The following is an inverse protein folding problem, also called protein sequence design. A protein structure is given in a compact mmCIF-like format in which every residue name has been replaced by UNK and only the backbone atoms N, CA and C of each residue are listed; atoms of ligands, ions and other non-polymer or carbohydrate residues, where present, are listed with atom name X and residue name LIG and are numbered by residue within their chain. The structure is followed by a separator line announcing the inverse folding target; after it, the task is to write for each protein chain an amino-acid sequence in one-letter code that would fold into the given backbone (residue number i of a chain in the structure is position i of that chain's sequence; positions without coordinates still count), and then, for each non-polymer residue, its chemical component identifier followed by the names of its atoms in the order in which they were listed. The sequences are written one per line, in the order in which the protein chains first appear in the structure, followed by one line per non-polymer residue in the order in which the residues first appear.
data_IF_595128958588
#
_entry.id   IF_595128958588
#
_cell.length_a   1.000
_cell.length_b   1.000
_cell.length_c   1.000
_cell.angle_alpha   90.00
_cell.angle_beta   90.00
_cell.angle_gamma   90.00
#
_symmetry.space_group_name_H-M   'P 1'
#
loop_
_entity.id
_entity.type
_entity.pdbx_description
1 polymer ?
#
# COMPACT_ATOMS: atom_id res chain seq x y z
N UNK A 1 -1.63 18.14 91.94
CA UNK A 1 -1.02 18.73 90.82
C UNK A 1 -0.96 17.44 89.73
N UNK A 2 -1.56 16.78 88.95
CA UNK A 2 -1.40 15.67 88.63
C UNK A 2 -0.96 16.41 86.58
N UNK A 3 0.16 15.75 86.27
CA UNK A 3 -0.16 16.52 84.61
C UNK A 3 0.12 14.73 84.03
N UNK A 4 -0.87 15.09 83.11
CA UNK A 4 -1.25 13.69 82.02
C UNK A 4 -0.22 14.13 80.68
N UNK A 5 -0.04 12.87 80.42
CA UNK A 5 1.20 12.98 79.63
C UNK A 5 0.43 11.92 78.09
N UNK A 6 -0.11 12.68 77.59
CA UNK A 6 -0.55 11.77 76.26
C UNK A 6 0.54 11.85 74.93
N UNK A 7 -0.05 10.33 74.99
CA UNK A 7 1.22 9.75 74.14
C UNK A 7 0.41 9.83 72.89
N UNK A 8 1.07 10.59 71.68
CA UNK A 8 0.50 10.67 70.81
C UNK A 8 1.21 8.91 69.51
N UNK A 9 0.34 8.31 69.54
CA UNK A 9 0.86 6.82 68.53
C UNK A 9 1.03 7.41 66.61
N UNK A 10 1.51 7.61 66.51
CA UNK A 10 1.70 7.76 64.86
C UNK A 10 1.78 6.36 63.91
N UNK A 11 0.91 6.69 63.70
CA UNK A 11 0.04 5.23 62.58
C UNK A 11 1.03 5.27 61.12
N UNK A 12 2.10 4.52 60.72
CA UNK A 12 2.44 4.82 59.53
C UNK A 12 2.39 4.21 58.61
N UNK A 13 0.86 4.33 57.97
CA UNK A 13 0.34 3.80 57.02
C UNK A 13 1.78 3.34 55.83
N UNK A 14 1.71 1.71 55.31
CA UNK A 14 2.41 1.36 54.30
C UNK A 14 1.42 1.80 53.01
N UNK A 15 2.32 2.49 52.73
CA UNK A 15 1.27 2.28 50.73
C UNK A 15 2.08 1.55 50.57
N UNK A 16 1.62 0.71 49.93
CA UNK A 16 1.83 -0.54 49.09
C UNK A 16 2.08 -0.20 47.83
N UNK A 17 2.58 0.12 47.02
CA UNK A 17 2.69 0.37 45.28
C UNK A 17 2.13 -0.82 44.91
N UNK A 18 0.97 -1.44 44.52
CA UNK A 18 0.47 -2.15 43.67
C UNK A 18 1.23 -2.10 42.38
N UNK A 19 2.36 -2.30 41.52
CA UNK A 19 2.74 -2.43 40.22
C UNK A 19 1.34 -3.22 39.66
N UNK A 20 0.58 -2.66 39.02
CA UNK A 20 0.13 -3.41 37.52
C UNK A 20 0.52 -3.98 37.04
N UNK A 21 0.92 -4.80 36.94
CA UNK A 21 0.89 -5.90 35.77
C UNK A 21 0.14 -5.49 34.17
N UNK A 22 0.32 -4.29 33.62
CA UNK A 22 -0.44 -3.74 32.41
C UNK A 22 -0.01 -5.32 31.41
N UNK A 23 -0.49 -6.08 31.87
CA UNK A 23 -0.35 -7.53 30.52
C UNK A 23 -0.63 -6.97 28.99
N UNK A 24 0.84 -6.60 28.76
CA UNK A 24 1.50 -6.40 27.41
C UNK A 24 0.07 -7.37 26.82
N UNK A 25 -0.82 -6.65 25.59
CA UNK A 25 -1.88 -7.58 24.64
C UNK A 25 -0.47 -8.31 23.55
N UNK A 26 -0.70 -9.69 22.98
CA UNK A 26 0.21 -9.66 22.36
C UNK A 26 -0.22 -9.51 21.21
N UNK A 27 -1.20 -9.01 20.99
CA UNK A 27 -1.53 -8.27 19.76
C UNK A 27 -1.05 -6.70 19.49
N UNK A 28 -0.05 -5.92 20.74
CA UNK A 28 0.89 -5.08 20.28
C UNK A 28 1.93 -5.50 19.44
N UNK A 29 2.54 -6.27 19.84
CA UNK A 29 3.95 -7.18 19.27
C UNK A 29 3.67 -7.77 17.57
N UNK A 30 2.24 -7.87 17.03
CA UNK A 30 2.27 -8.23 15.87
C UNK A 30 2.33 -7.81 14.92
N UNK A 31 2.38 -6.31 15.01
CA UNK A 31 2.28 -4.87 13.39
C UNK A 31 3.70 -4.68 14.03
N UNK A 32 4.93 -4.97 14.88
CA UNK A 32 5.91 -4.32 14.29
C UNK A 32 6.31 -3.92 13.07
N UNK A 33 7.18 -3.19 12.26
CA UNK A 33 7.35 -3.26 10.83
C UNK A 33 8.43 -4.59 10.62
N UNK A 34 9.25 -4.84 11.43
CA UNK A 34 9.75 -6.57 11.23
C UNK A 34 8.51 -7.51 11.27
N UNK A 35 7.90 -7.50 12.04
CA UNK A 35 7.43 -8.78 11.90
C UNK A 35 6.23 -8.80 10.66
N UNK A 36 5.81 -7.52 10.07
CA UNK A 36 4.93 -7.64 8.84
C UNK A 36 6.23 -7.68 7.83
N UNK A 37 7.36 -7.44 7.61
CA UNK A 37 8.07 -7.31 6.94
C UNK A 37 8.78 -9.21 6.56
N UNK A 38 8.56 -9.83 7.75
CA UNK A 38 8.35 -11.40 8.14
C UNK A 38 7.70 -11.87 7.16
N UNK A 39 5.81 -11.43 7.55
CA UNK A 39 4.53 -11.96 6.68
C UNK A 39 5.06 -11.47 5.22
N UNK A 40 5.55 -10.51 4.52
CA UNK A 40 5.91 -10.48 3.30
C UNK A 40 6.51 -11.29 3.17
N UNK A 41 8.12 -11.51 3.42
CA UNK A 41 8.82 -12.36 3.23
C UNK A 41 8.30 -14.19 3.27
N UNK A 42 7.56 -14.20 4.04
CA UNK A 42 6.81 -15.22 3.55
C UNK A 42 6.15 -15.51 2.10
N UNK A 43 5.23 -14.42 2.15
CA UNK A 43 4.30 -14.48 1.13
C UNK A 43 5.19 -14.58 0.08
N UNK A 44 6.31 -13.71 -0.39
CA UNK A 44 7.03 -13.82 -1.52
C UNK A 44 7.40 -15.12 -1.97
N UNK A 45 7.48 -15.83 -0.69
CA UNK A 45 8.66 -17.07 -1.09
C UNK A 45 7.53 -18.22 -0.98
N UNK A 46 6.25 -18.11 -0.76
CA UNK A 46 5.43 -19.15 -1.00
C UNK A 46 4.72 -18.90 -2.83
N UNK A 47 4.45 -17.54 -3.25
CA UNK A 47 4.82 -17.31 -4.45
C UNK A 47 5.50 -17.71 -4.79
N UNK A 48 6.76 -17.53 -4.92
CA UNK A 48 8.22 -18.20 -5.43
C UNK A 48 8.02 -19.76 -5.95
N UNK A 49 7.24 -20.57 -5.00
CA UNK A 49 7.05 -22.31 -4.75
C UNK A 49 5.91 -22.65 -5.43
N UNK A 50 4.80 -21.66 -5.34
CA UNK A 50 3.60 -21.78 -5.87
C UNK A 50 2.29 -22.69 -4.65
N UNK A 51 3.07 -22.37 -3.44
CA UNK A 51 2.56 -23.31 -1.89
C UNK A 51 2.01 -21.79 -1.39
N UNK A 52 1.01 -22.25 -1.23
CA UNK A 52 0.42 -21.30 -0.38
C UNK A 52 -0.12 -21.83 1.02
N UNK A 53 0.55 -22.79 1.21
CA UNK A 53 0.32 -23.37 2.81
C UNK A 53 1.64 -23.08 3.32
N UNK A 54 2.54 -22.63 3.07
CA UNK A 54 3.91 -21.45 3.59
C UNK A 54 3.07 -20.82 4.30
N UNK A 55 2.66 -20.44 4.40
CA UNK A 55 1.53 -18.60 4.97
C UNK A 55 1.20 -19.48 6.28
N UNK A 56 1.43 -18.73 7.38
CA UNK A 56 0.78 -18.82 8.66
C UNK A 56 -0.74 -17.97 8.40
N UNK A 57 -1.83 -18.28 7.78
CA UNK A 57 -3.55 -18.07 7.57
C UNK A 57 -3.86 -18.39 9.04
N UNK A 58 -4.79 -17.35 8.96
CA UNK A 58 -5.73 -17.21 9.98
C UNK A 58 -6.88 -18.48 9.59
N UNK A 59 -7.66 -18.78 10.65
CA UNK A 59 -9.17 -19.70 10.04
C UNK A 59 -10.20 -19.06 9.37
N UNK A 60 -10.63 -19.63 7.96
CA UNK A 60 -11.19 -18.39 7.22
C UNK A 60 -10.40 -17.44 6.69
N UNK A 61 -9.12 -17.22 6.74
CA UNK A 61 -8.59 -16.72 6.15
C UNK A 61 -9.04 -16.40 4.20
N UNK A 62 -8.89 -15.03 3.96
CA UNK A 62 -9.69 -14.84 2.21
C UNK A 62 -8.61 -14.35 1.27
N UNK A 63 -8.59 -15.06 -0.07
CA UNK A 63 -7.96 -14.62 -1.16
C UNK A 63 -9.29 -14.50 -2.34
N UNK A 64 -8.66 -12.99 -2.62
CA UNK A 64 -9.29 -12.15 -3.18
C UNK A 64 -8.43 -12.00 -4.43
N UNK A 65 -8.67 -11.88 -5.72
CA UNK A 65 -7.77 -11.79 -6.88
C UNK A 65 -8.68 -10.81 -7.49
N UNK A 66 -8.06 -9.99 -8.55
CA UNK A 66 -8.76 -8.63 -9.29
C UNK A 66 -10.68 -8.51 -8.68
N UNK A 67 -10.65 -8.40 -7.49
CA UNK A 67 -12.02 -8.35 -6.39
C UNK A 67 -13.08 -9.14 -6.36
N UNK A 68 -12.23 -10.54 -7.02
CA UNK A 68 -12.99 -11.65 -7.03
C UNK A 68 -12.63 -12.45 -5.73
N UNK A 69 -13.20 -13.22 -4.78
CA UNK A 69 -12.99 -14.53 -3.95
C UNK A 69 -12.44 -15.25 -4.38
N UNK A 70 -11.94 -16.00 -4.08
CA UNK A 70 -11.06 -17.07 -4.59
C UNK A 70 -10.51 -18.22 -3.72
N UNK A 71 -9.81 -19.37 -4.06
CA UNK A 71 -9.70 -20.32 -3.25
C UNK A 71 -7.64 -19.93 -3.48
N UNK A 72 -7.17 -20.40 -2.63
CA UNK A 72 -5.53 -20.12 -2.83
C UNK A 72 -5.07 -21.31 -3.40
N UNK A 73 -5.33 -22.37 -4.30
CA UNK A 73 -5.41 -22.96 -5.23
C UNK A 73 -5.87 -23.18 -6.62
N UNK A 74 -6.12 -21.34 -7.05
CA UNK A 74 -6.45 -20.69 -7.82
C UNK A 74 -5.83 -19.53 -8.36
N UNK A 75 -6.04 -19.21 -9.37
CA UNK A 75 -5.47 -17.50 -10.00
C UNK A 75 -3.97 -17.79 -10.05
N UNK A 76 -2.94 -16.64 -9.50
CA UNK A 76 -1.79 -16.82 -9.35
C UNK A 76 -0.87 -17.88 -8.42
N UNK A 77 -1.85 -19.16 -7.53
CA UNK A 77 -1.54 -19.99 -6.72
C UNK A 77 -1.20 -21.23 -8.18
N UNK A 78 -1.99 -21.17 -9.05
CA UNK A 78 -1.55 -22.21 -9.85
C UNK A 78 -0.31 -23.01 -10.04
N UNK A 79 0.90 -21.65 -10.17
CA UNK A 79 2.29 -22.09 -10.92
C UNK A 79 3.50 -21.38 -10.16
N UNK A 80 4.33 -22.15 -9.27
CA UNK A 80 5.49 -21.13 -8.83
C UNK A 80 5.72 -19.28 -10.15
N UNK A 81 5.72 -18.49 -9.38
CA UNK A 81 6.00 -17.38 -10.01
C UNK A 81 7.74 -17.04 -10.17
N UNK A 82 7.93 -16.85 -11.30
CA UNK A 82 9.76 -15.78 -10.91
C UNK A 82 9.53 -14.62 -10.68
N UNK A 83 9.65 -14.33 -9.25
CA UNK A 83 9.64 -12.61 -8.78
C UNK A 83 10.85 -12.39 -8.64
N UNK A 84 11.14 -11.54 -9.91
CA UNK A 84 12.40 -10.47 -10.69
C UNK A 84 12.82 -9.64 -9.20
N UNK A 85 11.64 -8.41 -8.96
CA UNK A 85 11.46 -7.86 -7.89
C UNK A 85 10.61 -7.50 -6.95
N UNK A 86 10.30 -6.63 -6.00
CA UNK A 86 9.36 -6.72 -5.22
C UNK A 86 9.45 -5.43 -3.97
N UNK A 87 8.82 -4.47 -3.98
CA UNK A 87 8.75 -3.22 -2.84
C UNK A 87 7.47 -3.26 -2.04
N UNK A 88 7.60 -2.99 -0.88
CA UNK A 88 6.55 -3.42 0.26
C UNK A 88 6.26 -1.83 1.02
N UNK A 89 5.52 -1.81 1.06
CA UNK A 89 5.10 -0.57 2.30
C UNK A 89 4.20 -1.70 3.59
N UNK A 90 4.61 -0.90 4.38
CA UNK A 90 4.43 -1.25 5.42
C UNK A 90 3.93 -0.90 6.60
N UNK A 91 2.21 -0.89 6.87
CA UNK A 91 1.43 0.13 7.47
C UNK A 91 1.44 -0.61 9.25
N UNK A 92 1.95 -0.51 10.29
CA UNK A 92 1.79 -0.60 11.36
C UNK A 92 0.94 -0.41 12.55
N UNK A 93 -0.02 0.77 11.59
CA UNK A 93 -0.98 1.83 12.16
C UNK A 93 -2.41 0.52 12.61
N UNK A 94 -2.17 0.16 11.23
CA UNK A 94 -3.54 -1.01 10.50
C UNK A 94 -3.34 -2.51 10.57
N UNK A 95 -1.93 -2.76 10.44
CA UNK A 95 -1.48 -4.19 10.57
C UNK A 95 -1.56 -4.87 9.13
N UNK A 96 -1.72 -3.59 7.96
CA UNK A 96 -1.23 -4.14 6.35
C UNK A 96 -0.35 -3.81 6.04
N UNK A 97 0.29 -4.51 4.79
CA UNK A 97 1.10 -4.15 4.24
C UNK A 97 0.35 -4.62 2.43
N UNK A 98 1.33 -3.39 1.76
CA UNK A 98 0.81 -4.00 0.33
C UNK A 98 2.27 -3.88 -0.24
N UNK A 99 2.53 -4.98 -1.23
CA UNK A 99 3.79 -5.26 -1.78
C UNK A 99 3.36 -4.86 -3.52
N UNK A 100 4.51 -4.51 -3.99
CA UNK A 100 4.58 -4.56 -5.35
C UNK A 100 5.78 -5.64 -5.64
N UNK A 101 5.03 -6.61 -6.62
CA UNK A 101 6.33 -7.17 -7.12
C UNK A 101 5.93 -7.44 -8.67
N UNK A 102 6.92 -7.92 -9.31
CA UNK A 102 7.21 -7.81 -10.60
C UNK A 102 7.84 -8.94 -11.22
N UNK A 103 6.87 -9.53 -11.99
CA UNK A 103 7.34 -11.07 -12.58
C UNK A 103 7.61 -10.95 -14.06
N UNK A 104 8.30 -10.33 -14.71
CA UNK A 104 9.01 -10.24 -16.16
C UNK A 104 9.65 -10.59 -16.76
N UNK A 105 10.31 -12.24 -16.33
CA UNK A 105 11.39 -12.99 -16.30
C UNK A 105 10.49 -14.63 -17.05
N UNK A 106 9.36 -14.58 -16.18
CA UNK A 106 8.53 -15.90 -16.40
C UNK A 106 7.90 -16.39 -17.62
N UNK A 107 7.35 -16.97 -17.98
CA UNK A 107 7.03 -17.52 -19.19
C UNK A 107 5.69 -16.97 -19.75
N UNK A 108 5.17 -16.49 -18.40
CA UNK A 108 4.29 -15.10 -18.20
C UNK A 108 4.39 -13.91 -17.31
N UNK A 109 4.40 -13.15 -17.54
CA UNK A 109 5.10 -11.83 -17.16
C UNK A 109 3.68 -11.22 -16.54
N UNK A 110 4.15 -10.77 -15.00
CA UNK A 110 2.72 -10.63 -14.00
C UNK A 110 3.33 -8.93 -13.57
N UNK A 111 2.64 -7.83 -12.98
CA UNK A 111 2.80 -6.89 -12.11
C UNK A 111 1.81 -6.69 -11.18
N UNK A 112 1.80 -7.43 -10.13
CA UNK A 112 0.83 -7.86 -8.62
C UNK A 112 1.12 -6.74 -7.63
N UNK A 113 0.50 -6.40 -7.79
CA UNK A 113 0.13 -5.33 -6.17
C UNK A 113 -0.77 -6.23 -5.02
N UNK A 114 -0.56 -6.33 -4.22
CA UNK A 114 -1.10 -7.40 -2.94
C UNK A 114 -0.84 -6.60 -1.57
N UNK A 115 -1.95 -6.64 -1.34
CA UNK A 115 -2.25 -6.62 0.47
C UNK A 115 -2.62 -7.45 0.82
N UNK A 116 -1.72 -7.39 2.17
CA UNK A 116 -1.81 -8.32 3.52
C UNK A 116 -2.69 -7.90 4.52
N UNK A 117 -3.50 -8.52 5.21
CA UNK A 117 -4.20 -7.74 6.34
C UNK A 117 -3.74 -8.83 7.28
N UNK A 118 -3.35 -8.09 8.25
CA UNK A 118 -2.84 -9.13 9.31
C UNK A 118 -3.45 -9.24 10.78
N UNK A 119 -3.89 -10.14 11.35
CA UNK A 119 -4.96 -10.43 12.57
C UNK A 119 -3.70 -10.98 13.87
N UNK A 120 -3.33 -10.38 14.71
CA UNK A 120 -2.36 -11.26 15.72
C UNK A 120 -1.36 -11.25 14.69
N UNK A 121 -1.21 -12.60 15.16
CA UNK A 121 0.27 -13.25 14.23
C UNK A 121 0.01 -13.90 12.90
N UNK A 122 -1.16 -13.54 11.89
CA UNK A 122 -1.57 -14.68 10.98
C UNK A 122 -2.21 -13.75 9.97
N UNK A 123 -2.28 -14.32 8.59
CA UNK A 123 -2.80 -13.37 7.45
C UNK A 123 -4.06 -13.85 7.67
N UNK A 124 -5.39 -12.77 7.87
CA UNK A 124 -6.40 -13.02 7.49
C UNK A 124 -6.94 -12.87 6.22
N UNK A 125 -6.39 -11.83 5.20
CA UNK A 125 -6.76 -11.43 3.87
C UNK A 125 -5.20 -11.27 3.28
N UNK A 126 -5.06 -11.81 1.86
CA UNK A 126 -4.52 -11.71 1.31
C UNK A 126 -5.57 -10.83 -0.38
N UNK A 127 -5.35 -9.98 -0.39
CA UNK A 127 -6.15 -8.73 -1.79
C UNK A 127 -4.78 -8.51 -2.98
N UNK A 128 -4.95 -9.14 -4.05
CA UNK A 128 -3.96 -9.58 -5.30
C UNK A 128 -4.51 -8.56 -6.57
N UNK A 129 -3.98 -7.86 -7.01
CA UNK A 129 -4.32 -7.09 -8.22
C UNK A 129 -3.22 -7.52 -9.17
N UNK A 130 -3.72 -8.37 -9.84
CA UNK A 130 -2.76 -9.32 -10.88
C UNK A 130 -3.22 -8.53 -11.83
N UNK A 131 -1.90 -8.00 -12.71
CA UNK A 131 -1.86 -7.70 -14.30
C UNK A 131 -0.89 -8.13 -15.28
N UNK A 132 -1.63 -7.91 -16.21
CA UNK A 132 -1.21 -8.99 -17.22
C UNK A 132 -0.88 -8.31 -18.64
N UNK A 133 -0.35 -8.45 -19.87
CA UNK A 133 -0.34 -8.52 -21.27
C UNK A 133 -1.87 -7.49 -21.78
N UNK A 134 -2.97 -7.46 -21.04
CA UNK A 134 -4.25 -7.26 -21.34
C UNK A 134 -4.69 -6.08 -20.73
N UNK A 135 -3.50 -5.88 -19.66
CA UNK A 135 -4.39 -4.52 -18.70
C UNK A 135 -3.51 -3.33 -18.95
N UNK A 136 -3.63 -2.10 -18.54
CA UNK A 136 -3.35 -0.85 -18.23
C UNK A 136 -2.03 -0.79 -19.02
N UNK A 137 -1.86 -0.21 -20.13
CA UNK A 137 -0.47 -0.18 -20.50
C UNK A 137 0.91 -0.78 -19.83
N UNK A 138 0.54 -2.28 -19.84
CA UNK A 138 1.02 -3.27 -19.26
C UNK A 138 2.39 -3.49 -20.31
N UNK A 139 3.40 -3.43 -19.28
CA UNK A 139 4.87 -3.96 -19.95
C UNK A 139 6.21 -4.09 -18.38
N UNK A 140 5.77 -5.17 -18.54
CA UNK A 140 6.34 -5.88 -17.26
C UNK A 140 8.17 -5.78 -17.07
N UNK A 141 8.99 -5.96 -18.37
CA UNK A 141 9.83 -5.22 -18.58
C UNK A 141 10.83 -4.57 -17.72
N UNK A 142 9.77 -2.95 -18.74
CA UNK A 142 10.17 -1.89 -18.52
C UNK A 142 9.36 -1.42 -17.04
N UNK A 143 8.54 -1.92 -16.43
CA UNK A 143 8.17 -1.79 -14.96
C UNK A 143 9.62 -2.01 -14.09
N UNK A 144 9.77 -3.37 -14.30
CA UNK A 144 11.55 -3.15 -13.65
C UNK A 144 11.84 -2.87 -13.53
N UNK A 145 12.49 -2.35 -15.33
CA UNK A 145 13.73 -1.29 -15.54
C UNK A 145 13.55 -0.29 -14.62
N UNK A 146 12.51 0.42 -15.09
CA UNK A 146 12.25 1.51 -14.08
C UNK A 146 12.05 1.58 -12.25
N UNK A 147 11.30 0.96 -12.07
CA UNK A 147 11.00 0.61 -10.53
C UNK A 147 12.44 0.42 -9.85
N UNK A 148 13.45 -0.49 -10.97
CA UNK A 148 14.69 -0.70 -10.02
C UNK A 148 15.69 0.69 -9.76
N UNK A 149 15.51 1.42 -11.08
CA UNK A 149 16.18 3.08 -11.12
C UNK A 149 15.81 3.96 -9.57
N UNK A 150 14.47 3.84 -9.08
CA UNK A 150 14.18 4.70 -8.35
C UNK A 150 14.64 4.34 -6.81
N UNK A 151 14.44 5.58 -5.75
CA UNK A 151 15.24 5.41 -4.81
C UNK A 151 13.85 5.47 -3.67
N UNK A 152 13.59 4.26 -3.00
CA UNK A 152 12.60 4.14 -2.11
C UNK A 152 12.86 3.62 -0.97
N UNK A 153 13.99 4.00 -0.59
CA UNK A 153 14.75 3.97 0.76
C UNK A 153 13.67 4.82 1.98
N UNK A 154 13.92 4.21 3.00
CA UNK A 154 13.63 5.15 4.62
C UNK A 154 13.97 6.44 4.28
N UNK A 155 13.16 7.28 4.54
CA UNK A 155 13.02 8.91 4.82
C UNK A 155 13.81 9.44 5.49
N UNK A 156 14.87 10.26 6.31
CA UNK A 156 14.99 10.92 7.30
C UNK A 156 13.79 11.26 8.30
N UNK A 157 13.94 11.38 9.11
CA UNK A 157 12.85 11.95 9.95
C UNK A 157 12.29 13.48 9.26
N UNK A 158 12.81 14.42 8.96
CA UNK A 158 12.69 15.50 8.45
C UNK A 158 12.44 15.65 7.26
N UNK A 159 12.15 14.49 6.27
CA UNK A 159 11.63 14.30 5.22
C UNK A 159 10.23 13.91 5.34
N UNK A 160 9.92 13.14 5.80
CA UNK A 160 8.72 12.48 6.47
C UNK A 160 7.69 13.54 6.47
N UNK A 161 6.51 13.08 6.17
CA UNK A 161 5.09 13.45 6.18
C UNK A 161 3.84 12.51 7.41
N UNK A 162 3.39 13.14 8.18
CA UNK A 162 2.15 12.66 8.65
C UNK A 162 0.91 11.65 8.15
N UNK A 163 0.20 10.50 8.52
CA UNK A 163 -0.39 9.62 7.97
C UNK A 163 -1.17 10.10 6.30
N UNK A 164 -2.16 11.39 7.58
CA UNK A 164 -3.16 12.31 7.09
C UNK A 164 -2.63 13.43 6.25
N UNK A 165 -1.51 13.53 5.97
CA UNK A 165 -1.06 14.26 4.97
C UNK A 165 -0.62 13.60 3.19
N UNK A 166 -0.21 12.23 3.72
CA UNK A 166 -0.03 11.51 2.87
C UNK A 166 -1.47 10.74 2.45
N UNK A 167 -2.16 10.56 3.17
CA UNK A 167 -3.62 9.94 2.38
C UNK A 167 -4.19 11.72 1.63
N UNK A 168 -3.83 12.36 2.39
CA UNK A 168 -4.87 14.28 1.48
C UNK A 168 -4.26 14.30 0.24
N UNK A 169 -2.80 13.95 -0.01
CA UNK A 169 -1.78 13.61 -1.60
C UNK A 169 -2.53 13.31 -1.79
N UNK A 170 -2.49 11.61 -1.95
CA UNK A 170 -3.84 11.23 -3.15
C UNK A 170 -4.68 11.05 -2.86
N UNK A 171 -5.30 11.45 -2.42
CA UNK A 171 -7.11 11.97 -2.61
C UNK A 171 -6.50 13.21 -3.36
N UNK A 172 -6.15 14.10 -3.38
CA UNK A 172 -5.88 15.36 -4.17
C UNK A 172 -5.49 15.08 -5.53
N UNK A 173 -4.82 14.11 -5.99
CA UNK A 173 -4.38 12.94 -6.78
C UNK A 173 -5.32 12.40 -7.79
N UNK A 174 -6.60 11.76 -6.77
CA UNK A 174 -7.25 11.16 -7.35
C UNK A 174 -8.56 12.15 -7.72
N UNK A 175 -8.78 12.98 -7.42
CA UNK A 175 -9.43 13.95 -7.51
C UNK A 175 -9.65 14.45 -8.66
N UNK A 176 -7.97 15.07 -9.49
CA UNK A 176 -7.62 15.01 -10.80
C UNK A 176 -8.44 14.73 -11.71
N UNK A 177 -8.55 13.15 -11.49
CA UNK A 177 -9.37 12.63 -13.01
C UNK A 177 -11.09 12.73 -12.70
N UNK A 178 -11.83 13.33 -12.04
CA UNK A 178 -12.74 14.14 -11.74
C UNK A 178 -12.91 15.48 -12.41
N UNK A 179 -11.87 16.31 -12.01
CA UNK A 179 -11.53 17.78 -12.41
C UNK A 179 -10.23 17.72 -12.39
N UNK A 180 -9.55 18.21 -13.96
CA UNK A 180 -8.51 18.63 -13.89
C UNK A 180 -8.20 19.76 -13.39
N UNK A 181 -9.33 20.50 -13.29
CA UNK A 181 -8.31 21.74 -12.52
C UNK A 181 -8.12 21.87 -11.51
N UNK A 182 -8.16 21.36 -10.59
CA UNK A 182 -7.46 20.48 -9.66
C UNK A 182 -6.14 20.27 -9.40
N UNK A 183 -5.91 19.89 -10.58
CA UNK A 183 -4.18 19.48 -10.89
C UNK A 183 -3.27 20.05 -9.49
N UNK A 184 -3.46 21.51 -9.75
CA UNK A 184 -2.54 22.56 -9.25
C UNK A 184 -2.70 21.93 -7.64
N UNK A 185 -3.56 21.68 -7.25
CA UNK A 185 -3.86 21.40 -5.43
C UNK A 185 -2.95 20.32 -5.25
N UNK A 186 -2.19 19.28 -6.05
CA UNK A 186 -1.24 17.68 -5.95
C UNK A 186 0.08 18.43 -5.89
N UNK A 187 0.54 18.81 -4.66
CA UNK A 187 1.82 19.13 -4.44
C UNK A 187 3.18 18.79 -4.89
N UNK A 188 3.30 18.44 -6.17
CA UNK A 188 4.27 17.96 -7.25
C UNK A 188 5.65 18.43 -6.66
N UNK A 189 6.37 17.20 -7.00
CA UNK A 189 8.27 17.88 -6.87
C UNK A 189 8.88 17.56 -8.47
N UNK A 190 9.91 18.45 -8.12
CA UNK A 190 10.60 17.93 -9.41
C UNK A 190 11.63 17.74 -8.93
N UNK A 191 12.65 16.57 -9.67
CA UNK A 191 11.69 15.71 -10.59
C UNK A 191 10.62 15.06 -10.01
N UNK A 192 9.83 14.79 -10.82
CA UNK A 192 8.42 13.75 -10.72
C UNK A 192 8.34 12.71 -12.04
N UNK A 193 8.01 11.47 -11.70
CA UNK A 193 8.14 10.51 -12.58
C UNK A 193 7.03 9.51 -12.20
N UNK A 194 6.01 9.07 -13.10
CA UNK A 194 4.94 8.21 -12.91
C UNK A 194 5.35 7.20 -13.76
N UNK A 195 5.36 6.03 -13.46
CA UNK A 195 5.20 4.63 -13.89
C UNK A 195 4.19 3.77 -14.57
N UNK A 196 3.20 3.68 -15.34
CA UNK A 196 1.63 3.54 -15.58
C UNK A 196 2.27 2.40 -15.81
N UNK A 197 1.48 0.82 -15.63
CA UNK A 197 1.59 -0.07 -16.44
C UNK A 197 2.91 -0.92 -17.00
N UNK A 198 3.41 0.37 -17.18
CA UNK A 198 4.87 -0.22 -17.56
C UNK A 198 5.47 1.49 -18.85
N UNK A 199 4.62 2.03 -18.67
CA UNK A 199 5.06 3.22 -19.57
C UNK A 199 5.52 4.30 -18.78
N UNK A 200 6.90 4.83 -18.53
CA UNK A 200 7.35 5.70 -17.57
C UNK A 200 7.90 7.30 -17.82
N UNK A 201 7.12 8.16 -17.32
CA UNK A 201 6.63 9.45 -17.97
C UNK A 201 8.27 10.58 -18.15
N UNK A 202 9.73 9.60 -17.24
CA UNK A 202 10.95 10.47 -17.11
C UNK A 202 11.60 9.40 -17.29
N UNK A 203 11.87 8.85 -18.74
CA UNK A 203 12.47 7.75 -19.29
C UNK A 203 14.30 8.07 -18.84
N UNK A 204 14.33 9.66 -19.54
CA UNK A 204 15.78 9.65 -19.62
C UNK A 204 16.10 10.57 -18.11
N UNK A 205 15.28 10.23 -17.35
CA UNK A 205 15.83 11.20 -15.78
C UNK A 205 16.19 12.19 -15.46
N UNK A 206 15.57 12.81 -16.35
CA UNK A 206 15.73 14.44 -16.33
C UNK A 206 15.31 14.91 -15.42
N UNK A 207 16.62 16.05 -14.62
CA UNK A 207 15.84 16.84 -12.92
C UNK A 207 15.25 17.94 -12.83
N UNK A 208 14.62 18.37 -14.43
CA UNK A 208 13.29 19.23 -14.36
C UNK A 208 12.09 18.70 -14.90
N UNK A 209 11.92 17.25 -14.65
CA UNK A 209 11.04 16.43 -15.41
C UNK A 209 9.67 17.06 -14.33
N UNK A 210 8.25 17.23 -14.66
CA UNK A 210 7.36 17.72 -14.11
C UNK A 210 6.07 15.91 -14.52
N UNK A 211 5.51 15.73 -13.35
CA UNK A 211 4.04 15.00 -13.41
C UNK A 211 2.92 15.62 -13.11
N UNK A 212 2.90 17.42 -14.43
CA UNK A 212 1.49 17.95 -14.18
C UNK A 212 1.49 17.84 -15.54
N UNK A 213 1.66 16.75 -16.51
CA UNK A 213 1.56 16.90 -18.23
C UNK A 213 0.51 15.60 -17.61
N UNK A 214 -0.69 16.06 -17.44
CA UNK A 214 -1.78 15.40 -16.95
C UNK A 214 -2.16 13.88 -17.36
N UNK A 215 -2.91 13.25 -16.45
CA UNK A 215 -3.48 12.03 -17.12
C UNK A 215 -4.04 12.03 -18.41
N UNK A 216 -4.31 11.91 -19.37
CA UNK A 216 -5.05 12.37 -20.51
C UNK A 216 -6.51 12.35 -20.59
N UNK A 217 -7.10 12.68 -19.44
CA UNK A 217 -8.63 12.67 -19.24
C UNK A 217 -9.11 13.96 -19.35
N UNK A 218 -9.92 13.69 -20.60
CA UNK A 218 -10.97 15.26 -20.61
C UNK A 218 -12.09 15.15 -19.75
N UNK A 219 -11.82 14.99 -18.13
CA UNK A 219 -12.01 14.90 -17.28
C UNK A 219 -13.53 14.47 -17.47
N UNK A 220 -13.64 13.51 -16.57
CA UNK A 220 -14.92 12.73 -15.96
C UNK A 220 -14.80 11.19 -15.37
N UNK A 221 -13.52 10.82 -15.12
CA UNK A 221 -13.89 9.52 -14.26
C UNK A 221 -14.04 9.89 -13.10
N UNK A 222 -14.73 9.28 -12.20
CA UNK A 222 -14.50 9.62 -10.53
C UNK A 222 -13.76 7.96 -10.17
N UNK A 223 -12.90 8.07 -9.15
CA UNK A 223 -12.04 7.44 -8.40
C UNK A 223 -12.49 6.98 -6.88
N UNK A 224 -13.38 5.64 -7.28
CA UNK A 224 -14.10 5.65 -5.65
C UNK A 224 -13.52 4.08 -5.20
N UNK A 225 -14.08 3.87 -4.27
CA UNK A 225 -14.09 2.72 -2.86
C UNK A 225 -12.58 2.95 -2.39
N UNK A 226 -11.65 4.04 -2.11
CA UNK A 226 -10.40 4.64 -2.19
C UNK A 226 -10.34 3.93 -0.40
N UNK A 227 -9.01 2.74 -0.53
CA UNK A 227 -9.19 2.76 0.91
C UNK A 227 -7.31 2.29 0.48
N UNK A 228 -6.99 3.09 1.72
CA UNK A 228 -5.20 3.61 1.88
C UNK A 228 -4.66 2.82 2.78
N UNK A 229 -3.02 2.55 2.55
CA UNK A 229 -1.79 1.48 3.51
C UNK A 229 -1.09 2.56 3.22
N UNK A 230 -0.42 2.63 4.75
CA UNK A 230 0.56 4.28 4.46
C UNK A 230 1.86 3.82 5.67
N UNK A 231 2.72 4.00 4.69
CA UNK A 231 4.52 3.56 5.34
C UNK A 231 5.12 5.12 5.61
N UNK A 232 4.41 5.61 6.36
CA UNK A 232 5.25 7.09 7.00
C UNK A 232 6.68 6.98 7.07
N UNK A 233 7.50 5.77 7.42
CA UNK A 233 8.69 5.89 7.06
C UNK A 233 9.50 6.15 5.96
N UNK A 234 8.98 5.15 5.07
CA UNK A 234 8.94 5.33 3.63
C UNK A 234 8.63 6.71 3.30
N UNK A 235 7.57 7.30 3.90
CA UNK A 235 7.12 8.56 3.19
C UNK A 235 6.28 8.25 1.96
N UNK A 236 5.52 7.18 1.83
CA UNK A 236 4.22 6.46 1.24
C UNK A 236 3.48 6.03 1.45
N UNK A 237 2.13 6.16 0.53
CA UNK A 237 0.90 5.84 0.55
C UNK A 237 0.63 4.50 -1.00
N UNK A 238 -0.32 4.24 -0.59
CA UNK A 238 -0.79 3.35 -1.92
C UNK A 238 -2.29 3.48 -1.42
N UNK A 239 -3.34 3.84 -2.60
CA UNK A 239 -4.91 4.34 -2.69
C UNK A 239 -4.97 2.79 -3.29
N UNK A 240 -5.47 1.36 -3.05
CA UNK A 240 -6.60 0.86 -3.94
C UNK A 240 -8.21 1.69 -4.18
N UNK A 241 -8.38 1.20 -4.88
CA UNK A 241 -9.60 2.07 -5.49
C UNK A 241 -10.43 1.85 -6.62
N UNK A 242 -11.29 1.85 -7.63
CA UNK A 242 -12.27 1.90 -8.05
C UNK A 242 -11.63 2.56 -9.49
N UNK A 243 -11.16 2.35 -10.60
CA UNK A 243 -11.27 3.33 -11.75
C UNK A 243 -12.32 3.81 -12.42
N UNK A 244 -12.95 4.61 -11.74
CA UNK A 244 -14.33 4.60 -12.64
C UNK A 244 -15.71 4.07 -11.18
N UNK A 245 -17.09 4.29 -11.48
CA UNK A 245 -17.87 3.97 -10.39
C UNK A 245 -17.66 2.63 -9.63
N UNK A 246 -18.42 1.87 -9.05
CA UNK A 246 -18.45 1.11 -8.08
C UNK A 246 -18.23 -0.19 -8.64
N UNK A 247 -18.62 -0.27 -10.10
CA UNK A 247 -17.94 -1.10 -10.89
C UNK A 247 -16.72 -1.22 -11.65
N UNK A 248 -16.18 -0.24 -11.37
CA UNK A 248 -14.72 0.37 -12.04
C UNK A 248 -13.73 -0.39 -12.50
N UNK A 249 -12.78 -0.33 -12.74
CA UNK A 249 -11.38 -1.41 -12.53
C UNK A 249 -10.79 -1.20 -11.73
N UNK A 250 -10.61 -2.26 -11.27
CA UNK A 250 -9.83 -2.54 -9.79
C UNK A 250 -8.04 -1.93 -10.00
N UNK A 251 -8.02 -1.21 -9.31
CA UNK A 251 -6.90 0.11 -9.47
C UNK A 251 -6.37 -0.02 -7.92
N UNK A 252 -4.88 0.65 -8.59
CA UNK A 252 -3.96 0.80 -6.76
C UNK A 252 -3.12 1.82 -7.93
N UNK A 253 -2.89 2.91 -6.93
CA UNK A 253 -2.14 3.75 -6.91
C UNK A 253 -1.08 3.90 -5.94
N UNK A 254 0.18 4.13 -6.00
CA UNK A 254 1.21 4.23 -5.19
C UNK A 254 2.07 5.37 -4.99
N UNK A 255 2.57 6.34 -4.25
CA UNK A 255 2.91 7.83 -3.99
C UNK A 255 4.15 7.33 -3.02
N UNK A 256 5.20 7.96 -4.02
CA UNK A 256 6.17 8.29 -2.79
C UNK A 256 6.26 9.76 -2.79
N UNK A 257 6.48 10.52 -1.64
CA UNK A 257 6.57 11.83 -1.04
C UNK A 257 7.78 11.92 -0.35
N UNK A 258 8.51 13.25 -1.07
CA UNK A 258 9.75 13.81 -0.25
C UNK A 258 9.31 15.11 0.08
N UNK A 259 9.55 15.53 1.12
CA UNK A 259 8.89 16.76 2.01
C UNK A 259 7.63 16.98 1.63
N UNK A 260 6.70 16.51 1.82
CA UNK A 260 5.06 16.73 1.14
C UNK A 260 5.29 16.66 -0.25
N UNK A 261 5.95 16.46 -0.65
CA UNK A 261 5.61 16.61 -2.52
C UNK A 261 5.97 15.25 -3.50
N UNK A 262 5.12 14.93 -4.45
CA UNK A 262 4.88 13.77 -5.38
C UNK A 262 6.07 13.65 -5.70
N UNK A 263 6.99 12.88 -5.39
CA UNK A 263 7.94 11.99 -6.20
C UNK A 263 7.89 11.31 -7.42
N UNK A 264 7.45 10.40 -6.93
CA UNK A 264 7.27 8.97 -8.33
C UNK A 264 5.28 8.61 -7.80
N UNK A 265 4.88 8.22 -8.72
CA UNK A 265 3.92 7.33 -8.18
C UNK A 265 3.72 6.26 -9.38
N UNK A 266 3.43 5.19 -9.14
CA UNK A 266 3.17 3.80 -10.18
C UNK A 266 1.73 3.74 -9.36
N UNK A 267 1.10 3.15 -11.06
CA UNK A 267 -0.02 2.62 -10.99
C UNK A 267 -0.04 1.09 -11.94
N UNK A 268 -1.01 0.57 -11.18
CA UNK A 268 -1.61 -1.24 -11.74
C UNK A 268 -3.20 -0.73 -11.87
N UNK A 269 -3.99 -0.99 -13.02
CA UNK A 269 -5.32 -0.79 -12.81
C UNK A 269 -5.54 -2.27 -14.21
N UNK A 270 -6.38 -2.99 -13.38
CA UNK A 270 -6.81 -4.50 -14.20
C UNK A 270 -8.37 -4.17 -14.92
N UNK A 271 -8.17 -4.49 -16.52
CA UNK A 271 -9.10 -4.43 -17.26
C UNK A 271 -9.96 -5.46 -17.62
N UNK A 272 -10.64 -6.10 -16.86
CA UNK A 272 -11.55 -6.96 -17.37
C UNK A 272 -11.92 -7.22 -18.27
N UNK A 273 -12.16 -6.33 -19.14
CA UNK A 273 -12.81 -6.42 -20.69
C UNK A 273 -11.69 -5.77 -21.55
N UNK A 274 -10.68 -6.08 -21.10
CA UNK A 274 -10.20 -4.54 -22.00
C UNK A 274 -9.67 -3.17 -21.65
N UNK A 275 -8.73 -2.42 -22.06
CA UNK A 275 -8.39 -0.91 -21.19
C UNK A 275 -9.56 -0.46 -22.53
N UNK A 276 -10.48 -0.83 -22.89
CA UNK A 276 -11.41 0.27 -23.37
C UNK A 276 -11.98 1.40 -22.66
N UNK A 277 -12.01 2.40 -22.48
CA UNK A 277 -12.77 3.11 -21.31
C UNK A 277 -13.78 3.63 -21.82
N UNK A 278 -14.76 3.74 -20.98
CA UNK A 278 -16.28 4.27 -21.62
C UNK A 278 -16.02 4.96 -22.09
N UNK A 279 -16.77 5.13 -23.54
CA UNK A 279 -17.00 7.00 -24.22
C UNK A 279 -18.07 6.94 -23.56
N UNK A 280 -17.98 8.40 -23.17
CA UNK A 280 -18.98 9.02 -22.08
C UNK A 280 -20.63 8.65 -23.11
N UNK A 281 -21.00 8.54 -22.43
CA UNK A 281 -22.71 8.03 -22.08
C UNK A 281 -23.43 9.31 -23.12
N UNK A 282 -23.80 9.71 -24.57
CA UNK A 282 -24.55 10.39 -24.63
C UNK A 282 -25.37 10.57 -23.75
N UNK A 283 -25.68 11.94 -23.28
CA UNK A 283 -27.07 11.98 -22.53
C UNK A 283 -28.17 12.21 -23.18
N UNK A 284 -29.15 11.63 -23.46
CA UNK A 284 -30.14 11.55 -24.50
C UNK A 284 -31.62 12.66 -23.54
#
# INVERSE_FOLDING_TARGET
MFRIIAVLALLCGAFSCQVKDESFSEDQNSCTRESLQTKVAVYIDSLKKGESSLMSLAPGAKYIENRKVTSFDEGIWQEPLVVDFHRSLIDTEICETYTEIICASGDHPYVIGTRLKITGDKIAEVEALVTDENDWLFNASNYLKYSAQENWSILPPEMRCDRQTLIRVANAYFDVFKDTSTANEVPWNIPCARLEGGMYTNPENKPDASCTEGPPLEGSVEITNRRFIVDVDMGAVVGLANFGDENGWPDSHIFRLENGRVRYVHTLTVCPNGCELPSPQEEN
#
